data_IF_997959154342
#
_entry.id   IF_997959154342
#
_cell.length_a   1.000
_cell.length_b   1.000
_cell.length_c   1.000
_cell.angle_alpha   90.00
_cell.angle_beta   90.00
_cell.angle_gamma   90.00
#
_symmetry.space_group_name_H-M   'P 1'
#
loop_
_entity.id
_entity.type
_entity.pdbx_description
1 polymer ?
#
# COMPACT_ATOMS: atom_id res chain seq x y z
N UNK A 1 12.09 5.41 -5.63
CA UNK A 1 12.81 4.14 -5.97
C UNK A 1 11.76 3.10 -6.65
N UNK A 2 12.22 1.97 -7.22
CA UNK A 2 11.81 0.88 -8.01
C UNK A 2 11.89 -0.39 -7.79
N UNK A 3 10.60 -1.26 -7.48
CA UNK A 3 11.13 -2.34 -7.52
C UNK A 3 9.89 -2.88 -8.94
N UNK A 4 10.81 -3.42 -9.59
CA UNK A 4 10.07 -4.37 -11.10
C UNK A 4 10.54 -5.52 -11.20
N UNK A 5 8.94 -6.69 -11.58
CA UNK A 5 9.21 -7.67 -12.13
C UNK A 5 8.63 -7.87 -13.58
N UNK A 6 8.57 -9.14 -14.16
CA UNK A 6 7.61 -9.64 -14.71
C UNK A 6 5.91 -9.16 -14.76
N UNK A 7 5.63 -9.70 -13.40
CA UNK A 7 4.12 -9.51 -12.96
C UNK A 7 3.65 -7.97 -12.46
N UNK A 8 4.24 -7.07 -11.82
CA UNK A 8 3.90 -6.09 -10.69
C UNK A 8 5.19 -5.56 -10.58
N UNK A 9 4.73 -3.87 -10.84
CA UNK A 9 5.44 -3.14 -10.09
C UNK A 9 5.06 -2.24 -9.10
N UNK A 10 6.59 -1.63 -8.17
CA UNK A 10 5.87 -0.58 -7.23
C UNK A 10 7.34 0.89 -7.63
N UNK A 11 6.48 2.16 -7.51
CA UNK A 11 7.32 3.35 -7.53
C UNK A 11 7.06 4.20 -7.00
N UNK A 12 8.34 4.97 -5.50
CA UNK A 12 7.82 5.61 -4.68
C UNK A 12 8.26 7.10 -5.60
N UNK A 13 7.69 8.09 -5.09
CA UNK A 13 7.78 9.26 -5.63
C UNK A 13 7.89 9.75 -4.32
N UNK A 14 9.36 10.25 -3.81
CA UNK A 14 9.64 11.17 -2.66
C UNK A 14 9.29 12.59 -2.72
N UNK A 15 8.93 13.23 -4.00
CA UNK A 15 8.35 14.59 -3.72
C UNK A 15 6.80 14.61 -2.95
N UNK A 16 6.00 13.50 -4.10
CA UNK A 16 4.51 13.56 -3.67
C UNK A 16 4.62 12.52 -2.17
N UNK A 17 5.33 11.97 -1.87
CA UNK A 17 5.23 10.67 -1.20
C UNK A 17 4.19 9.59 -1.20
N UNK A 18 4.16 9.19 -2.36
CA UNK A 18 3.57 8.45 -3.36
C UNK A 18 3.94 7.23 -3.78
N UNK A 19 3.68 6.14 -2.99
CA UNK A 19 4.10 4.79 -3.32
C UNK A 19 2.80 4.15 -4.69
N UNK A 20 2.73 4.19 -5.65
CA UNK A 20 2.15 3.35 -6.71
C UNK A 20 2.92 2.23 -6.90
N UNK A 21 1.35 0.89 -6.83
CA UNK A 21 1.66 -0.19 -6.77
C UNK A 21 0.49 -0.40 -8.42
N UNK A 22 1.50 -1.51 -9.29
CA UNK A 22 0.85 -2.05 -10.54
C UNK A 22 0.88 -3.49 -10.64
N UNK A 23 -0.19 -4.13 -11.50
CA UNK A 23 0.14 -5.40 -11.89
C UNK A 23 -0.41 -6.21 -10.64
N UNK A 24 0.04 -7.44 -10.86
CA UNK A 24 -0.23 -8.34 -10.06
C UNK A 24 0.31 -9.27 -8.75
N UNK A 25 0.08 -8.79 -7.67
CA UNK A 25 1.47 -9.71 -6.34
C UNK A 25 0.67 -10.36 -6.26
N UNK A 26 1.41 -11.83 -6.55
CA UNK A 26 0.87 -13.22 -6.32
C UNK A 26 2.02 -13.99 -5.74
N UNK A 27 2.88 -13.40 -4.74
CA UNK A 27 4.45 -13.69 -4.25
C UNK A 27 4.24 -15.20 -3.20
N UNK A 28 4.83 -15.59 -2.86
CA UNK A 28 4.67 -17.43 -2.55
C UNK A 28 4.46 -16.89 -0.87
N UNK A 29 4.93 -16.32 -0.54
CA UNK A 29 5.57 -16.01 0.77
C UNK A 29 5.74 -14.92 1.76
N UNK A 30 5.57 -14.40 2.98
CA UNK A 30 6.71 -13.10 3.29
C UNK A 30 7.91 -12.39 2.72
N UNK A 31 8.54 -13.86 3.03
CA UNK A 31 10.33 -13.60 2.13
C UNK A 31 9.98 -12.90 1.00
N UNK A 32 9.29 -13.07 0.04
CA UNK A 32 9.17 -12.54 -1.41
C UNK A 32 8.91 -11.03 -1.15
N UNK A 33 7.76 -10.73 0.08
CA UNK A 33 7.43 -9.39 0.07
C UNK A 33 8.35 -8.68 0.78
N UNK A 34 9.74 -8.93 1.48
CA UNK A 34 10.35 -8.08 1.67
C UNK A 34 11.08 -7.07 1.68
N UNK A 35 11.31 -6.83 0.34
CA UNK A 35 11.57 -5.59 -0.38
C UNK A 35 10.62 -4.80 -0.59
N UNK A 36 9.28 -5.07 -1.24
CA UNK A 36 8.09 -4.06 -0.58
C UNK A 36 7.78 -3.36 0.94
N UNK A 37 8.62 -4.61 1.75
CA UNK A 37 8.09 -3.81 3.25
C UNK A 37 9.18 -2.93 3.45
N UNK A 38 10.55 -3.12 3.25
CA UNK A 38 11.16 -2.37 3.16
C UNK A 38 11.37 -0.85 2.91
N UNK A 39 11.28 -1.09 1.87
CA UNK A 39 10.56 0.45 0.88
C UNK A 39 9.09 1.75 1.56
N UNK A 40 8.04 0.33 1.80
CA UNK A 40 7.41 0.81 2.91
C UNK A 40 7.55 1.65 3.79
N UNK A 41 8.10 0.79 4.62
CA UNK A 41 8.66 0.89 6.12
C UNK A 41 9.82 2.05 6.10
N UNK A 42 10.64 2.41 4.89
CA UNK A 42 11.14 3.39 4.85
C UNK A 42 10.54 4.61 4.65
N UNK A 43 9.69 5.00 3.63
CA UNK A 43 8.34 6.00 3.32
C UNK A 43 7.83 6.31 4.85
N UNK A 44 7.21 5.51 5.15
CA UNK A 44 6.35 5.86 7.00
C UNK A 44 7.48 6.13 7.81
N UNK A 45 9.14 5.78 7.62
CA UNK A 45 10.15 6.41 8.94
C UNK A 45 10.89 7.61 8.45
N UNK A 46 10.67 7.80 7.34
CA UNK A 46 10.74 9.44 6.51
C UNK A 46 9.54 10.23 7.11
N UNK A 47 8.79 9.79 7.56
CA UNK A 47 7.35 10.60 8.45
C UNK A 47 7.04 11.59 7.76
N UNK A 48 6.31 11.45 6.31
CA UNK A 48 6.07 12.89 5.26
C UNK A 48 4.69 12.96 6.51
N UNK A 49 4.41 14.34 6.50
CA UNK A 49 3.01 14.78 6.49
C UNK A 49 1.53 13.86 5.83
N UNK A 50 1.78 13.48 4.98
CA UNK A 50 0.94 12.56 4.04
C UNK A 50 1.67 11.23 3.73
N UNK A 51 1.08 9.68 3.50
CA UNK A 51 1.64 9.00 2.54
C UNK A 51 0.32 8.70 1.53
N UNK A 52 0.48 8.80 0.43
CA UNK A 52 -0.60 7.83 -0.55
C UNK A 52 0.20 6.64 -1.05
N UNK A 53 -0.79 5.55 -0.91
CA UNK A 53 -0.91 4.67 -1.69
C UNK A 53 -1.72 4.22 -2.84
N UNK A 54 -1.34 4.34 -4.12
CA UNK A 54 -1.50 4.23 -5.14
C UNK A 54 -1.90 2.87 -5.72
N UNK A 55 -2.84 2.42 -5.56
CA UNK A 55 -3.59 0.91 -5.70
C UNK A 55 -4.43 0.84 -6.91
N UNK A 56 -4.77 1.36 -7.55
CA UNK A 56 -5.49 1.52 -8.69
C UNK A 56 -5.26 0.75 -10.24
N UNK A 57 -3.60 0.43 -10.06
CA UNK A 57 -3.42 -0.45 -11.59
C UNK A 57 -3.12 -2.01 -10.42
N UNK A 58 -3.20 -1.77 -9.08
CA UNK A 58 -3.13 -3.12 -8.66
C UNK A 58 -4.10 -4.07 -8.72
N UNK A 59 -4.18 -5.07 -9.87
CA UNK A 59 -4.97 -5.62 -10.34
C UNK A 59 -5.01 -6.77 -9.53
N UNK A 60 -4.35 -7.46 -8.93
CA UNK A 60 -4.60 -8.77 -8.16
C UNK A 60 -3.79 -8.87 -6.61
N UNK A 61 -4.03 -9.16 -5.71
CA UNK A 61 -3.47 -9.01 -4.42
C UNK A 61 -3.53 -10.12 -3.47
N UNK A 62 -2.85 -11.24 -3.50
CA UNK A 62 -2.86 -12.49 -2.50
C UNK A 62 -2.90 -11.98 -0.87
N UNK A 63 -3.40 -13.13 0.08
CA UNK A 63 -4.00 -12.97 1.20
C UNK A 63 -2.22 -12.47 1.84
N UNK A 64 -1.10 -12.64 1.34
CA UNK A 64 -0.23 -12.57 2.21
C UNK A 64 0.41 -10.65 1.50
N UNK A 65 -0.39 -10.61 0.74
CA UNK A 65 -0.17 -9.02 0.29
C UNK A 65 -0.89 -8.13 0.84
N UNK A 66 -2.22 -8.37 1.39
CA UNK A 66 -3.24 -7.66 2.06
C UNK A 66 -3.05 -7.72 3.36
N UNK A 67 -2.33 -9.04 3.67
CA UNK A 67 -1.85 -9.00 5.64
C UNK A 67 -0.29 -8.08 5.92
N UNK A 68 0.46 -7.86 4.43
CA UNK A 68 1.43 -6.73 4.53
C UNK A 68 0.83 -5.65 4.27
N UNK A 69 -0.08 -5.22 3.81
CA UNK A 69 -1.01 -3.78 3.56
C UNK A 69 -1.60 -3.51 5.18
N UNK A 70 -2.02 -4.24 5.70
CA UNK A 70 -2.63 -4.12 6.67
C UNK A 70 -1.84 -3.80 7.90
N UNK A 71 -0.59 -4.39 8.03
CA UNK A 71 0.37 -4.31 8.73
C UNK A 71 1.34 -2.50 8.90
N UNK A 72 1.83 -2.58 7.56
CA UNK A 72 2.08 -0.66 6.84
C UNK A 72 0.74 0.30 7.42
N UNK A 73 -0.60 -0.17 7.47
CA UNK A 73 -1.12 0.72 7.56
C UNK A 73 -1.54 0.88 9.33
N UNK A 74 -1.04 -0.03 9.88
CA UNK A 74 -1.09 -0.20 11.56
C UNK A 74 0.69 0.79 11.99
N UNK A 75 1.43 0.50 11.03
CA UNK A 75 2.83 0.97 11.26
C UNK A 75 2.20 3.09 11.13
N UNK A 76 2.05 3.03 10.14
CA UNK A 76 1.52 4.56 9.50
C UNK A 76 0.92 5.22 10.93
N UNK A 77 0.18 4.47 11.52
CA UNK A 77 -0.84 4.64 12.52
C UNK A 77 -0.16 5.05 14.02
N UNK A 78 1.10 3.82 14.20
CA UNK A 78 1.90 4.21 15.18
C UNK A 78 2.64 5.88 15.52
N UNK A 79 2.97 5.62 14.01
CA UNK A 79 3.49 7.47 13.77
C UNK A 79 2.83 8.46 14.32
N UNK A 80 1.34 8.53 14.45
CA UNK A 80 0.59 9.59 15.00
C UNK A 80 0.60 11.13 14.09
N UNK A 81 1.47 11.23 13.36
CA UNK A 81 1.63 12.63 12.67
C UNK A 81 1.94 12.29 11.51
N UNK A 82 1.10 11.21 11.09
CA UNK A 82 1.51 11.16 9.43
C UNK A 82 0.11 10.67 9.15
N UNK A 83 -0.28 11.35 8.15
CA UNK A 83 -2.03 10.79 7.82
C UNK A 83 -1.48 9.74 6.27
N UNK A 84 -2.43 8.87 5.85
CA UNK A 84 -2.68 7.76 4.93
C UNK A 84 -3.63 8.65 4.10
N UNK A 85 -3.65 8.41 2.80
CA UNK A 85 -4.27 7.90 1.56
C UNK A 85 -3.85 6.61 0.72
N UNK A 86 -5.58 5.77 0.71
CA UNK A 86 -5.35 4.60 0.01
C UNK A 86 -6.01 5.25 -1.47
N UNK A 87 -5.75 5.46 -2.42
CA UNK A 87 -6.30 5.41 -3.68
C UNK A 87 -6.49 3.99 -4.56
N UNK A 88 -7.99 3.33 -4.67
CA UNK A 88 -8.13 1.91 -5.21
C UNK A 88 -8.99 2.21 -6.64
N UNK A 89 -9.37 1.09 -7.23
CA UNK A 89 -10.00 0.98 -8.34
C UNK A 89 -12.11 0.44 -7.66
N UNK A 90 -13.20 1.30 -8.56
CA UNK A 90 -14.20 -0.05 -8.09
C UNK A 90 -14.29 -0.64 -9.39
N UNK A 91 -13.82 -0.28 -9.98
CA UNK A 91 -13.38 -1.92 -11.63
C UNK A 91 -13.00 -3.73 -10.96
N UNK A 92 -11.96 -3.18 -9.63
CA UNK A 92 -10.70 -4.05 -9.34
C UNK A 92 -11.53 -4.77 -8.06
N UNK A 93 -11.93 -6.20 -8.30
CA UNK A 93 -13.37 -6.39 -7.23
C UNK A 93 -12.69 -7.00 -5.77
N UNK A 94 -11.26 -7.20 -5.83
CA UNK A 94 -10.54 -7.38 -4.16
C UNK A 94 -10.76 -5.92 -3.40
N UNK A 95 -10.57 -4.69 -3.98
CA UNK A 95 -10.43 -3.50 -3.88
C UNK A 95 -11.31 -3.18 -3.06
N UNK A 96 -12.54 -3.13 -3.79
CA UNK A 96 -13.88 -2.34 -2.52
C UNK A 96 -13.82 -2.72 -1.24
N UNK A 97 -13.56 -4.20 -1.14
CA UNK A 97 -14.40 -4.88 0.49
C UNK A 97 -12.80 -4.92 1.19
N UNK A 98 -11.74 -5.05 0.56
CA UNK A 98 -10.30 -5.09 1.60
C UNK A 98 -10.26 -3.73 1.76
N UNK A 99 -9.13 -2.97 0.80
CA UNK A 99 -9.12 -1.48 0.81
C UNK A 99 -10.31 -0.78 2.41
N UNK A 100 -11.59 -0.79 2.23
CA UNK A 100 -12.36 -0.73 3.58
C UNK A 100 -12.03 -1.48 4.63
N UNK A 101 -11.59 -2.36 4.61
CA UNK A 101 -11.01 -2.68 5.85
C UNK A 101 -10.22 -2.35 6.83
N UNK A 102 -9.21 -1.80 5.91
CA UNK A 102 -8.02 -0.84 6.28
C UNK A 102 -8.15 0.61 7.57
N UNK A 103 -9.88 0.65 6.98
CA UNK A 103 -10.36 1.78 7.54
C UNK A 103 -10.84 1.30 9.21
N UNK A 104 -10.53 0.11 9.41
CA UNK A 104 -11.03 -0.29 10.94
C UNK A 104 -9.46 -0.05 11.45
N UNK A 105 -8.43 -0.23 10.57
CA UNK A 105 -6.92 -0.57 11.44
C UNK A 105 -6.80 0.84 11.89
N UNK A 106 -7.13 1.72 10.83
CA UNK A 106 -6.53 2.89 11.03
C UNK A 106 -8.11 4.31 10.65
N UNK A 107 -8.52 4.24 11.64
CA UNK A 107 -9.97 5.30 10.79
C UNK A 107 -9.64 7.00 10.38
N UNK A 108 -8.87 7.35 10.72
CA UNK A 108 -8.05 8.47 10.07
C UNK A 108 -7.65 8.06 8.56
N UNK A 109 -7.44 7.07 8.18
CA UNK A 109 -7.15 6.71 6.31
C UNK A 109 -8.39 7.67 5.81
N UNK A 110 -7.89 8.19 4.51
CA UNK A 110 -8.66 8.64 3.57
C UNK A 110 -8.77 7.47 2.49
N UNK A 111 -9.83 6.38 2.22
CA UNK A 111 -10.26 6.03 0.95
C UNK A 111 -10.45 6.62 -0.30
N UNK A 112 -10.01 6.53 -1.65
CA UNK A 112 -10.47 7.04 -2.60
C UNK A 112 -10.66 5.77 -3.61
N UNK A 113 -11.74 4.86 -4.00
CA UNK A 113 -12.22 4.38 -4.66
C UNK A 113 -13.03 5.38 -5.85
N UNK A 114 -12.47 5.33 -7.17
CA UNK A 114 -12.71 5.77 -8.57
C UNK A 114 -13.14 4.56 -9.07
#
# INVERSE_FOLDING_TARGET
>A
MEIKSETYSLYYDAATSTVDCKGSLRLSGMEEYLPIVELLNEVADSQPPIITLNLRELEFLNSSGISMLSKFVIRVRQKKTVKIVVKGSQTIPWQGKSLKNLQRLMPGLKLELE
#
